data_IF_479536916347
#
_entry.id   IF_479536916347
#
_cell.length_a   1.000
_cell.length_b   1.000
_cell.length_c   1.000
_cell.angle_alpha   90.00
_cell.angle_beta   90.00
_cell.angle_gamma   90.00
#
_symmetry.space_group_name_H-M   'P 1'
#
loop_
_entity.id
_entity.type
_entity.pdbx_description
1 polymer ?
#
# COMPACT_ATOMS: atom_id res chain seq x y z
N UNK A 1 -14.15 19.41 -27.23
CA UNK A 1 -15.00 18.63 -26.67
C UNK A 1 -13.80 18.51 -25.21
N UNK A 2 -14.39 19.68 -24.22
CA UNK A 2 -13.57 19.84 -22.79
C UNK A 2 -13.98 18.25 -21.92
N UNK A 3 -13.18 16.84 -21.31
CA UNK A 3 -13.44 16.26 -20.39
C UNK A 3 -12.80 16.72 -19.16
N UNK A 4 -13.14 17.25 -18.15
CA UNK A 4 -13.24 17.75 -17.25
C UNK A 4 -12.60 16.40 -16.05
N UNK A 5 -11.66 15.78 -15.83
CA UNK A 5 -11.83 14.95 -15.26
C UNK A 5 -11.12 15.34 -13.48
N UNK A 6 -11.89 15.62 -13.00
CA UNK A 6 -11.64 15.76 -11.51
C UNK A 6 -11.22 14.64 -10.72
N UNK A 7 -10.09 14.61 -10.23
CA UNK A 7 -9.74 13.43 -9.42
C UNK A 7 -9.95 14.07 -8.01
N UNK A 8 -11.07 13.58 -7.36
CA UNK A 8 -11.37 13.31 -6.03
C UNK A 8 -10.55 12.30 -5.55
N UNK A 9 -9.53 12.45 -4.89
CA UNK A 9 -9.38 11.93 -3.74
C UNK A 9 -9.61 12.25 -2.45
N UNK A 10 -10.92 11.81 -1.87
CA UNK A 10 -11.05 12.43 -0.91
C UNK A 10 -10.21 11.68 0.55
N UNK A 11 -9.21 12.10 1.00
CA UNK A 11 -8.61 11.92 2.09
C UNK A 11 -9.16 12.60 2.91
N UNK A 12 -9.57 11.60 4.17
CA UNK A 12 -10.31 11.63 5.41
C UNK A 12 -8.70 12.27 6.50
N UNK A 13 -8.53 13.67 6.48
CA UNK A 13 -7.56 13.92 7.69
C UNK A 13 -8.54 13.90 8.99
N UNK A 14 -7.91 12.99 9.74
CA UNK A 14 -8.64 13.07 11.28
C UNK A 14 -7.33 13.98 12.46
N UNK A 15 -7.89 15.53 12.46
CA UNK A 15 -6.93 16.07 13.15
C UNK A 15 -7.54 15.57 15.06
N UNK A 16 -6.62 15.29 15.92
CA UNK A 16 -7.50 15.41 17.33
C UNK A 16 -6.01 16.23 17.74
N UNK A 17 -5.92 17.43 17.89
CA UNK A 17 -4.70 17.99 19.71
C UNK A 17 -6.16 18.25 20.74
N UNK A 18 -5.75 17.91 21.55
CA UNK A 18 -5.51 18.47 22.83
C UNK A 18 -5.01 18.11 23.88
N UNK A 19 -4.84 18.52 24.75
CA UNK A 19 -3.75 18.85 25.78
C UNK A 19 -4.05 18.49 26.95
N UNK A 20 -2.94 18.24 28.09
CA UNK A 20 -3.34 17.50 29.02
C UNK A 20 -4.34 18.20 30.43
N UNK A 21 -4.83 17.18 31.03
CA UNK A 21 -5.04 17.28 33.06
C UNK A 21 -5.52 16.34 33.85
N UNK A 22 -4.99 16.64 34.87
CA UNK A 22 -4.41 15.55 35.57
C UNK A 22 -5.83 15.21 36.95
N UNK A 23 -5.26 13.26 37.38
CA UNK A 23 -5.99 12.55 38.22
C UNK A 23 -7.07 13.55 39.19
N UNK A 24 -8.03 12.28 39.67
CA UNK A 24 -7.88 12.23 41.18
C UNK A 24 -8.69 10.45 41.28
N UNK A 25 -8.21 9.69 41.76
CA UNK A 25 -8.25 8.44 42.68
C UNK A 25 -9.35 7.68 42.52
N UNK A 26 -9.70 6.25 42.76
CA UNK A 26 -10.22 5.48 43.33
C UNK A 26 -9.35 3.72 42.66
N UNK A 27 -9.07 2.94 43.68
CA UNK A 27 -8.11 1.95 44.35
C UNK A 27 -8.03 1.00 43.25
N UNK A 28 -6.65 0.83 43.17
CA UNK A 28 -6.13 -0.77 42.23
C UNK A 28 -6.99 -2.11 42.66
N UNK A 29 -7.55 -2.65 42.09
CA UNK A 29 -7.32 -4.31 41.65
C UNK A 29 -6.08 -4.34 40.47
N UNK A 30 -5.12 -4.63 40.78
CA UNK A 30 -4.00 -5.06 40.14
C UNK A 30 -3.89 -6.76 39.84
N UNK A 31 -4.86 -6.77 38.94
CA UNK A 31 -4.80 -8.29 38.49
C UNK A 31 -4.30 -7.99 36.71
N UNK A 32 -2.62 -7.78 37.05
CA UNK A 32 -1.64 -7.74 36.12
C UNK A 32 -1.53 -9.03 35.64
N UNK A 33 -2.64 -9.36 34.52
CA UNK A 33 -2.62 -10.78 33.74
C UNK A 33 -0.85 -10.64 33.09
N UNK A 34 -0.17 -11.50 33.57
CA UNK A 34 1.46 -12.10 33.04
C UNK A 34 0.70 -12.45 31.72
N UNK A 35 1.12 -11.25 30.84
CA UNK A 35 1.55 -11.30 29.45
C UNK A 35 1.63 -13.11 28.99
N UNK A 36 1.64 -14.20 29.16
CA UNK A 36 1.55 -15.31 29.12
C UNK A 36 2.08 -15.29 27.57
N UNK A 37 3.51 -15.92 27.08
CA UNK A 37 3.90 -16.38 25.98
C UNK A 37 2.88 -17.42 25.11
N UNK A 38 1.89 -17.91 25.51
CA UNK A 38 1.07 -19.11 25.38
C UNK A 38 -0.35 -18.55 25.45
N UNK A 39 -0.59 -17.27 25.64
CA UNK A 39 -1.50 -16.46 25.30
C UNK A 39 -2.68 -17.47 24.13
N UNK A 40 -3.65 -17.80 24.56
CA UNK A 40 -4.51 -18.55 23.15
C UNK A 40 -5.01 -17.39 22.21
N UNK A 41 -4.77 -17.27 21.27
CA UNK A 41 -6.00 -16.37 20.24
C UNK A 41 -7.22 -16.95 19.82
N UNK A 42 -8.56 -16.75 20.32
CA UNK A 42 -9.12 -17.21 19.94
C UNK A 42 -10.35 -16.32 19.05
N UNK A 43 -11.03 -16.68 17.75
CA UNK A 43 -11.74 -16.01 16.60
C UNK A 43 -13.28 -16.65 17.20
N UNK A 44 -14.29 -15.60 17.01
CA UNK A 44 -15.66 -15.39 17.07
C UNK A 44 -15.66 -15.58 15.81
N UNK A 45 -16.46 -16.97 14.70
CA UNK A 45 -17.43 -17.07 13.69
C UNK A 45 -18.51 -16.09 13.70
N UNK A 46 -18.28 -14.58 12.58
CA UNK A 46 -19.73 -14.19 12.12
C UNK A 46 -20.03 -14.76 11.63
N UNK A 47 -19.63 -16.21 10.45
CA UNK A 47 -20.71 -16.53 9.49
C UNK A 47 -20.19 -17.89 9.21
N UNK A 48 -21.23 -19.18 8.60
CA UNK A 48 -20.69 -20.03 8.70
C UNK A 48 -18.76 -20.34 8.27
N UNK A 49 -18.42 -21.16 8.57
CA UNK A 49 -16.82 -21.10 7.73
C UNK A 49 -16.42 -22.87 7.07
N UNK A 50 -15.95 -22.65 6.19
CA UNK A 50 -15.56 -23.76 5.58
C UNK A 50 -13.87 -24.28 6.17
N UNK A 51 -13.90 -25.52 6.35
CA UNK A 51 -12.46 -25.73 7.19
C UNK A 51 -11.51 -26.12 5.36
N UNK A 52 -10.59 -25.37 5.86
CA UNK A 52 -9.12 -25.50 4.17
C UNK A 52 -8.06 -26.08 4.50
N UNK A 53 -7.14 -26.79 3.99
CA UNK A 53 -6.03 -27.37 4.27
C UNK A 53 -5.01 -26.05 3.69
N UNK A 54 -3.71 -26.60 3.84
CA UNK A 54 -2.87 -25.52 3.79
C UNK A 54 -2.31 -25.15 2.23
N UNK A 55 -3.08 -26.01 1.62
CA UNK A 55 -2.88 -25.29 -0.26
C UNK A 55 -4.13 -24.25 -0.46
N UNK A 56 -5.12 -24.00 0.64
CA UNK A 56 -6.34 -22.99 0.35
C UNK A 56 -8.03 -24.19 -0.01
N UNK A 57 -7.86 -25.00 -0.43
CA UNK A 57 -8.67 -26.11 -0.67
C UNK A 57 -9.20 -26.52 0.35
N UNK A 58 -10.79 -26.79 -0.17
CA UNK A 58 -11.97 -27.32 0.85
C UNK A 58 -12.45 -28.71 0.66
N UNK A 59 -12.84 -29.54 1.04
CA UNK A 59 -14.14 -30.58 1.29
C UNK A 59 -15.37 -30.02 1.50
N UNK A 60 -15.87 -28.89 1.96
CA UNK A 60 -16.80 -28.20 2.32
C UNK A 60 -18.04 -28.49 3.81
N UNK A 61 -16.85 -29.09 4.54
CA UNK A 61 -16.86 -29.28 6.15
C UNK A 61 -16.65 -27.89 6.73
N UNK A 62 -17.77 -26.98 7.12
CA UNK A 62 -18.05 -26.20 7.71
C UNK A 62 -18.57 -25.79 9.51
N UNK A 63 -17.81 -24.78 10.07
CA UNK A 63 -18.35 -24.54 11.78
C UNK A 63 -19.43 -23.44 11.53
N UNK A 64 -20.31 -23.54 12.43
CA UNK A 64 -21.09 -22.78 11.95
C UNK A 64 -21.15 -21.29 13.04
N UNK A 65 -21.66 -20.06 12.47
CA UNK A 65 -22.02 -19.21 12.96
C UNK A 65 -21.49 -19.15 14.15
N UNK A 66 -21.19 -18.05 15.55
CA UNK A 66 -21.15 -18.11 16.43
C UNK A 66 -20.14 -19.04 17.31
N UNK A 67 -20.06 -19.64 16.74
CA UNK A 67 -18.99 -20.49 17.52
C UNK A 67 -17.57 -19.79 17.46
N UNK A 68 -16.70 -19.96 18.81
CA UNK A 68 -15.33 -19.59 19.01
C UNK A 68 -14.34 -20.70 18.58
N UNK A 69 -13.16 -20.00 18.31
CA UNK A 69 -12.42 -20.96 18.03
C UNK A 69 -11.24 -20.48 18.08
N UNK A 70 -9.92 -21.33 18.48
CA UNK A 70 -8.46 -21.23 19.08
C UNK A 70 -8.05 -21.20 17.62
N UNK A 71 -6.90 -20.39 17.47
CA UNK A 71 -5.99 -20.07 16.49
C UNK A 71 -4.61 -19.51 17.25
N UNK A 72 -4.13 -19.85 15.77
CA UNK A 72 -2.55 -19.71 16.28
C UNK A 72 -1.52 -19.05 15.40
N UNK A 73 -1.84 -19.13 14.19
CA UNK A 73 -0.97 -18.46 13.00
C UNK A 73 -1.81 -17.84 12.44
N UNK A 74 -1.83 -16.56 11.14
CA UNK A 74 -2.28 -15.95 10.06
C UNK A 74 -1.54 -15.92 9.50
N UNK A 75 -1.97 -16.27 8.16
CA UNK A 75 -1.44 -17.23 6.85
C UNK A 75 -2.15 -16.49 5.43
N UNK A 76 -0.77 -16.25 4.70
CA UNK A 76 -1.96 -15.60 3.47
C UNK A 76 -1.51 -16.78 2.48
N UNK A 77 -2.79 -17.48 1.39
CA UNK A 77 -3.11 -18.53 0.67
C UNK A 77 -3.84 -17.45 -0.52
N UNK A 78 -3.12 -17.56 -1.45
CA UNK A 78 -3.21 -16.63 -2.93
C UNK A 78 -3.60 -15.35 -2.19
N UNK A 79 -5.09 -14.98 -2.60
CA UNK A 79 -5.48 -13.79 -2.66
C UNK A 79 -6.48 -13.20 -1.24
N UNK A 80 -6.14 -14.58 -0.48
CA UNK A 80 -7.14 -14.44 1.06
C UNK A 80 -6.34 -15.00 2.21
N UNK A 81 -6.31 -14.22 3.64
CA UNK A 81 -5.99 -14.38 4.50
C UNK A 81 -6.90 -15.35 5.36
N UNK A 82 -6.46 -16.45 5.85
CA UNK A 82 -6.23 -17.53 6.60
C UNK A 82 -6.04 -17.90 8.22
N UNK A 83 -6.62 -17.96 8.88
CA UNK A 83 -6.45 -18.63 10.60
C UNK A 83 -6.34 -20.16 10.34
N UNK A 84 -4.87 -20.24 11.09
CA UNK A 84 -5.00 -21.50 11.42
C UNK A 84 -5.59 -22.28 12.89
N UNK A 85 -6.43 -23.47 12.62
CA UNK A 85 -7.06 -23.97 13.50
C UNK A 85 -6.12 -24.35 14.62
N UNK A 86 -5.99 -24.18 15.86
CA UNK A 86 -4.98 -24.62 16.61
C UNK A 86 -3.62 -25.32 16.01
N UNK A 87 -2.86 -26.05 16.71
CA UNK A 87 -2.01 -26.83 15.67
C UNK A 87 -2.26 -27.39 14.42
N UNK A 88 -3.25 -27.54 13.89
CA UNK A 88 -3.51 -28.62 12.75
C UNK A 88 -3.63 -27.53 11.81
N UNK A 89 -3.09 -28.81 10.38
CA UNK A 89 -2.66 -28.10 8.74
C UNK A 89 -4.54 -27.56 8.53
N UNK A 90 -5.47 -27.15 9.25
CA UNK A 90 -6.65 -26.67 8.70
C UNK A 90 -7.02 -25.07 9.28
N UNK A 91 -7.69 -24.61 8.15
CA UNK A 91 -7.88 -23.27 8.13
C UNK A 91 -9.42 -22.96 7.99
N UNK A 92 -9.10 -21.13 8.54
CA UNK A 92 -10.76 -20.91 8.53
C UNK A 92 -10.37 -19.46 7.54
N UNK A 93 -10.91 -19.06 6.77
CA UNK A 93 -10.59 -17.29 6.36
C UNK A 93 -11.20 -16.47 7.38
N UNK A 94 -10.01 -15.56 6.99
CA UNK A 94 -10.29 -14.30 8.12
C UNK A 94 -11.27 -13.55 7.68
N UNK A 95 -12.38 -14.14 6.72
CA UNK A 95 -13.14 -12.78 6.24
C UNK A 95 -14.33 -13.40 7.09
N UNK A 96 -14.60 -14.60 7.67
CA UNK A 96 -15.14 -14.87 8.26
C UNK A 96 -15.53 -15.00 9.35
N UNK A 97 -14.10 -14.22 9.75
CA UNK A 97 -14.44 -13.90 11.59
C UNK A 97 -15.08 -12.70 11.63
N UNK A 98 -15.56 -12.59 12.95
CA UNK A 98 -16.03 -11.23 13.64
C UNK A 98 -15.36 -10.75 14.48
N UNK A 99 -14.98 -11.31 15.72
CA UNK A 99 -14.28 -10.71 16.67
C UNK A 99 -12.81 -11.45 16.94
N UNK A 100 -11.70 -11.13 17.24
CA UNK A 100 -10.11 -11.96 17.68
C UNK A 100 -10.17 -10.84 19.34
N UNK A 101 -10.15 -12.30 20.12
CA UNK A 101 -9.82 -11.97 21.62
C UNK A 101 -8.32 -13.13 21.79
N UNK A 102 -7.48 -12.03 23.02
CA UNK A 102 -6.37 -12.41 22.79
C UNK A 102 -5.22 -12.05 22.19
N UNK A 103 -4.21 -12.76 21.57
CA UNK A 103 -2.90 -11.97 21.32
C UNK A 103 -2.87 -11.51 19.72
N UNK A 104 -2.97 -10.17 19.21
CA UNK A 104 -2.68 -10.23 17.66
C UNK A 104 -1.86 -11.17 17.42
N UNK A 105 -2.64 -11.44 15.79
CA UNK A 105 -1.46 -12.69 15.08
C UNK A 105 -1.18 -11.94 13.80
N UNK A 106 -0.03 -11.80 13.91
CA UNK A 106 0.95 -10.92 12.69
C UNK A 106 0.88 -12.01 11.58
N UNK A 107 1.01 -11.48 10.50
CA UNK A 107 1.12 -12.55 9.38
C UNK A 107 2.70 -13.17 8.98
N UNK A 108 2.62 -14.88 9.37
CA UNK A 108 3.64 -15.60 9.42
C UNK A 108 4.64 -15.65 7.88
N UNK A 109 4.19 -15.35 6.70
CA UNK A 109 4.11 -15.37 5.64
C UNK A 109 4.56 -14.22 4.78
N UNK A 110 5.29 -13.96 3.49
CA UNK A 110 5.50 -13.08 2.17
C UNK A 110 3.64 -12.93 1.73
N UNK A 111 3.30 -11.77 1.77
CA UNK A 111 1.91 -11.63 1.21
C UNK A 111 2.73 -12.41 -0.02
N UNK A 112 1.62 -14.04 -0.48
CA UNK A 112 1.79 -14.29 -2.06
C UNK A 112 1.35 -13.12 -3.10
N UNK A 113 2.18 -12.69 -4.12
CA UNK A 113 2.50 -12.06 -5.30
C UNK A 113 3.10 -10.79 -5.54
N UNK A 114 3.97 -10.71 -3.65
CA UNK A 114 5.13 -10.02 -3.42
C UNK A 114 6.52 -10.57 -4.09
N UNK A 115 7.19 -9.84 -4.71
CA UNK A 115 8.63 -10.83 -5.58
C UNK A 115 9.45 -9.61 -4.84
N UNK A 116 9.09 -9.09 -3.67
CA UNK A 116 10.00 -7.98 -2.68
C UNK A 116 9.88 -6.51 -2.95
N UNK A 117 10.92 -5.67 -1.99
CA UNK A 117 11.10 -4.64 -2.45
C UNK A 117 11.97 -4.15 -3.52
N UNK A 118 11.26 -3.04 -4.29
CA UNK A 118 11.79 -2.05 -5.17
C UNK A 118 12.71 -1.23 -4.80
N UNK A 119 13.85 -1.54 -5.19
CA UNK A 119 14.95 -0.27 -4.93
C UNK A 119 14.92 0.77 -5.83
N UNK A 120 14.72 2.09 -5.63
CA UNK A 120 14.72 3.34 -6.85
C UNK A 120 16.46 3.44 -6.52
N UNK A 121 16.46 3.91 -7.85
CA UNK A 121 18.19 4.14 -8.35
C UNK A 121 18.48 5.43 -7.76
N UNK A 122 19.92 5.20 -7.33
CA UNK A 122 20.54 6.20 -6.39
C UNK A 122 20.40 7.50 -6.56
N UNK A 123 20.63 7.21 -7.90
CA UNK A 123 20.88 8.82 -8.49
C UNK A 123 19.45 9.85 -8.85
N UNK A 124 18.00 9.31 -8.56
CA UNK A 124 16.87 9.29 -8.51
C UNK A 124 16.37 9.67 -7.06
N UNK A 125 17.47 9.22 -6.23
CA UNK A 125 17.30 9.27 -4.44
C UNK A 125 17.32 10.74 -4.04
N UNK A 126 16.49 11.40 -2.99
CA UNK A 126 16.86 12.42 -2.74
C UNK A 126 14.91 13.46 -2.38
N UNK A 127 15.29 14.88 -2.52
CA UNK A 127 14.84 15.66 -2.39
C UNK A 127 14.50 16.81 -3.46
N UNK A 128 13.03 16.96 -4.09
CA UNK A 128 13.07 17.67 -5.42
C UNK A 128 11.57 18.39 -5.02
N UNK A 129 11.66 19.24 -5.80
CA UNK A 129 10.77 20.47 -5.51
C UNK A 129 9.63 20.69 -7.30
N UNK A 130 8.42 21.13 -7.21
CA UNK A 130 8.13 20.99 -8.74
C UNK A 130 6.63 22.16 -8.35
N UNK A 131 5.97 22.93 -9.59
CA UNK A 131 5.18 23.33 -9.37
C UNK A 131 4.20 22.52 -9.97
N UNK A 132 3.08 22.04 -9.15
CA UNK A 132 2.01 21.10 -9.90
C UNK A 132 1.15 22.02 -11.03
N UNK A 133 0.84 21.19 -12.11
CA UNK A 133 0.19 21.67 -13.13
C UNK A 133 -1.47 22.13 -13.10
N UNK A 134 -2.05 21.48 -12.29
CA UNK A 134 -3.36 21.16 -11.94
C UNK A 134 -3.41 22.90 -10.70
N UNK A 135 -2.72 22.17 -9.87
CA UNK A 135 -2.91 23.66 -8.29
C UNK A 135 -2.38 24.79 -8.42
N UNK A 136 -1.31 24.43 -9.51
CA UNK A 136 -0.27 25.44 -9.70
C UNK A 136 0.36 26.31 -8.29
N UNK A 137 0.50 25.37 -7.14
CA UNK A 137 1.36 25.27 -5.71
C UNK A 137 2.65 24.70 -6.08
N UNK A 138 3.68 25.25 -5.55
CA UNK A 138 5.11 24.21 -4.90
C UNK A 138 4.65 23.03 -4.30
N UNK A 139 5.52 22.08 -4.80
CA UNK A 139 4.87 20.65 -4.07
C UNK A 139 6.48 19.73 -3.97
N UNK A 140 6.45 18.78 -3.24
CA UNK A 140 7.78 18.58 -2.57
C UNK A 140 7.38 17.05 -2.91
N UNK A 141 8.57 16.50 -3.55
CA UNK A 141 9.01 14.80 -4.14
C UNK A 141 9.73 14.77 -3.30
N UNK A 142 9.95 13.06 -2.08
CA UNK A 142 10.81 12.91 -1.34
C UNK A 142 10.83 11.14 -2.35
N UNK A 143 12.21 10.89 -2.45
CA UNK A 143 12.59 9.71 -3.32
C UNK A 143 13.52 8.69 -2.36
N UNK A 144 13.16 8.07 -1.46
CA UNK A 144 13.63 6.74 -1.16
C UNK A 144 13.94 6.07 -1.87
N UNK A 145 15.30 4.83 -0.86
CA UNK A 145 15.65 3.59 -0.91
C UNK A 145 13.81 2.81 -2.00
N UNK A 146 13.28 2.44 -1.21
CA UNK A 146 11.95 1.83 -1.38
C UNK A 146 10.66 2.28 -1.13
N UNK A 147 10.66 3.95 -1.54
CA UNK A 147 9.63 4.62 -1.11
C UNK A 147 9.38 5.87 -2.19
N UNK A 148 8.42 6.45 -2.21
CA UNK A 148 8.38 7.93 -3.20
C UNK A 148 6.90 8.37 -2.17
N UNK A 149 7.61 9.79 -1.78
CA UNK A 149 6.85 10.29 -1.24
C UNK A 149 6.00 11.91 -2.22
N UNK A 150 4.95 11.34 -2.56
CA UNK A 150 4.18 13.09 -3.55
C UNK A 150 2.76 13.32 -3.05
N UNK A 151 2.38 14.38 -2.53
CA UNK A 151 1.76 14.92 -2.25
C UNK A 151 1.07 14.52 -0.91
N UNK A 152 2.03 13.60 -0.27
CA UNK A 152 1.47 12.54 1.29
C UNK A 152 1.01 11.46 0.79
N UNK A 153 1.14 11.00 -0.37
CA UNK A 153 0.73 9.59 -1.04
C UNK A 153 2.46 8.97 -0.83
N UNK A 154 2.48 8.13 -0.20
CA UNK A 154 3.78 7.65 0.68
C UNK A 154 3.86 6.04 0.37
N UNK A 155 3.62 5.35 -0.93
CA UNK A 155 3.63 3.72 -0.50
C UNK A 155 5.32 2.94 -0.68
N UNK A 156 5.14 2.60 0.17
CA UNK A 156 6.18 0.91 0.04
C UNK A 156 6.34 0.54 -1.40
N UNK A 157 7.27 0.77 -2.20
CA UNK A 157 7.43 0.00 -3.29
C UNK A 157 7.90 -1.52 -3.59
N UNK A 158 7.46 -1.86 -4.45
CA UNK A 158 7.06 -4.00 -4.48
C UNK A 158 7.19 -3.92 -5.62
N UNK A 159 7.34 -4.85 -6.13
CA UNK A 159 7.57 -6.05 -7.60
C UNK A 159 6.39 -6.74 -7.48
N UNK A 160 5.16 -6.68 -8.11
CA UNK A 160 4.11 -7.60 -7.90
C UNK A 160 4.78 -8.56 -8.90
N UNK A 161 4.51 -9.99 -9.00
CA UNK A 161 4.22 -11.26 -9.74
C UNK A 161 3.46 -10.75 -10.65
N UNK A 162 3.50 -10.90 -12.37
CA UNK A 162 2.88 -10.87 -13.49
C UNK A 162 1.47 -11.43 -13.58
N UNK A 163 1.76 -13.11 -12.80
CA UNK A 163 0.89 -14.30 -13.06
C UNK A 163 0.33 -14.11 -11.32
N UNK A 164 0.33 -13.19 -10.63
CA UNK A 164 -0.37 -13.74 -8.96
C UNK A 164 -2.04 -13.00 -9.29
N UNK A 165 -3.04 -13.81 -9.56
CA UNK A 165 -4.84 -13.18 -8.91
C UNK A 165 -4.81 -12.53 -10.08
N UNK A 166 -6.21 -12.32 -10.31
CA UNK A 166 -7.05 -12.09 -11.14
C UNK A 166 -6.56 -10.12 -10.60
N UNK A 167 -6.19 -9.71 -11.80
CA UNK A 167 -5.73 -8.59 -11.53
C UNK A 167 -7.05 -7.29 -12.18
N UNK A 168 -7.78 -7.82 -12.99
CA UNK A 168 -9.04 -7.03 -12.97
C UNK A 168 -10.31 -7.04 -12.44
N UNK A 169 -9.96 -7.77 -10.69
CA UNK A 169 -11.13 -7.95 -9.94
C UNK A 169 -10.47 -7.94 -8.68
N UNK A 170 -10.26 -6.68 -8.17
CA UNK A 170 -10.24 -6.84 -6.82
C UNK A 170 -10.57 -6.99 -5.88
N UNK A 171 -11.93 -7.08 -6.00
CA UNK A 171 -13.03 -7.81 -5.06
C UNK A 171 -13.34 -9.25 -4.78
N UNK A 172 -11.95 -9.89 -5.65
CA UNK A 172 -11.68 -11.21 -5.25
C UNK A 172 -11.06 -11.60 -4.35
N UNK A 173 -9.89 -10.60 -3.99
CA UNK A 173 -8.78 -10.46 -3.08
C UNK A 173 -10.05 -10.34 -1.72
N UNK A 174 -9.49 -10.87 -0.77
CA UNK A 174 -10.08 -11.06 0.52
C UNK A 174 -9.67 -9.21 0.95
N UNK A 175 -10.70 -8.70 2.18
CA UNK A 175 -10.54 -7.31 2.46
C UNK A 175 -9.20 -7.06 3.36
N UNK A 176 -8.83 -8.34 4.24
CA UNK A 176 -7.86 -8.70 5.28
C UNK A 176 -6.27 -8.90 4.05
N UNK A 177 -6.25 -8.91 3.11
CA UNK A 177 -5.41 -8.80 1.84
C UNK A 177 -4.81 -7.58 1.51
N UNK A 178 -6.28 -6.75 1.17
CA UNK A 178 -6.39 -5.42 0.87
C UNK A 178 -5.60 -4.48 1.87
N UNK A 179 -6.19 -4.91 2.89
CA UNK A 179 -5.43 -3.94 4.14
C UNK A 179 -4.30 -4.24 4.80
N UNK A 180 -3.61 -5.54 4.91
CA UNK A 180 -2.16 -5.89 4.56
C UNK A 180 -1.03 -4.84 3.29
N UNK A 181 -1.68 -5.16 2.17
CA UNK A 181 -1.17 -4.72 1.42
C UNK A 181 -1.46 -2.69 1.07
N UNK A 182 -2.33 -2.11 1.61
CA UNK A 182 -2.93 -1.04 1.51
C UNK A 182 -1.96 0.51 1.22
N UNK A 183 -0.50 0.02 1.48
CA UNK A 183 -0.02 1.55 1.94
C UNK A 183 1.10 0.43 0.33
N UNK A 184 0.88 -0.50 -0.22
CA UNK A 184 2.02 -0.70 -1.03
C UNK A 184 1.86 -0.51 -2.45
N UNK A 185 2.95 -0.11 -3.66
CA UNK A 185 2.46 0.01 -5.00
C UNK A 185 3.32 -1.38 -6.08
N UNK A 186 2.59 -1.37 -6.61
CA UNK A 186 3.32 -2.54 -7.75
C UNK A 186 4.14 -1.51 -8.82
N UNK A 187 5.79 -1.55 -8.77
CA UNK A 187 6.77 -0.73 -8.98
C UNK A 187 7.60 -1.89 -10.15
N UNK A 188 7.74 -0.50 -11.16
CA UNK A 188 8.47 -1.48 -12.18
C UNK A 188 9.24 -0.14 -13.13
N UNK A 189 10.30 -1.01 -14.17
CA UNK A 189 10.93 0.19 -14.84
C UNK A 189 10.36 -0.36 -16.40
N UNK A 190 10.41 0.85 -16.90
CA UNK A 190 9.79 1.42 -18.33
C UNK A 190 10.78 2.49 -18.90
N UNK A 191 10.88 2.18 -20.01
CA UNK A 191 11.93 3.26 -20.97
C UNK A 191 11.11 3.67 -22.32
N UNK A 192 10.66 5.10 -21.91
CA UNK A 192 10.06 5.70 -22.77
C UNK A 192 10.36 7.07 -23.22
N UNK A 193 11.03 6.95 -24.59
CA UNK A 193 12.13 8.02 -26.03
C UNK A 193 13.46 8.39 -24.89
N UNK A 194 14.08 7.10 -24.45
CA UNK A 194 14.92 7.40 -24.02
C UNK A 194 15.38 7.49 -22.44
N UNK A 195 14.10 7.65 -22.02
CA UNK A 195 14.70 8.05 -20.10
C UNK A 195 13.41 6.52 -19.67
N UNK A 196 14.23 6.21 -18.42
CA UNK A 196 14.16 5.50 -17.32
C UNK A 196 13.04 5.65 -16.69
N UNK A 197 11.95 5.20 -16.60
CA UNK A 197 11.02 5.68 -15.81
C UNK A 197 10.55 4.46 -14.82
N UNK A 198 10.45 5.16 -13.15
CA UNK A 198 10.17 4.13 -12.61
C UNK A 198 8.03 4.19 -12.31
N UNK A 199 7.83 3.40 -12.75
CA UNK A 199 6.27 3.50 -13.08
C UNK A 199 5.95 2.81 -11.11
N UNK A 200 5.14 3.69 -11.26
CA UNK A 200 4.61 3.23 -9.51
C UNK A 200 2.93 3.25 -9.83
N UNK A 201 2.52 2.02 -9.44
CA UNK A 201 0.89 1.94 -9.79
C UNK A 201 0.27 1.21 -8.34
N UNK A 202 -1.04 1.31 -8.27
CA UNK A 202 -1.32 0.86 -7.12
C UNK A 202 -1.15 -0.56 -6.57
N UNK A 203 -0.86 -1.05 -5.82
CA UNK A 203 -1.47 -3.01 -5.47
C UNK A 203 -2.36 -3.51 -6.29
N UNK A 204 -2.00 -4.10 -7.55
CA UNK A 204 -2.76 -5.04 -7.46
C UNK A 204 -4.22 -4.31 -8.98
N UNK A 205 -3.88 -3.19 -9.38
CA UNK A 205 -4.39 -2.63 -10.20
C UNK A 205 -3.75 -2.91 -11.73
N UNK A 206 -4.46 -2.96 -12.85
CA UNK A 206 -4.30 -2.60 -13.88
C UNK A 206 -4.29 -1.80 -14.99
N UNK A 207 -2.44 -1.42 -15.59
CA UNK A 207 -1.78 -0.55 -16.11
C UNK A 207 -2.97 0.98 -16.40
N UNK A 208 -2.52 2.06 -15.93
CA UNK A 208 -2.95 3.52 -16.74
C UNK A 208 -3.22 4.27 -14.89
N UNK A 209 -3.29 4.08 -14.17
CA UNK A 209 -4.13 4.55 -12.62
C UNK A 209 -2.51 4.59 -11.70
N UNK A 210 -1.32 5.27 -12.77
CA UNK A 210 -0.23 5.61 -11.30
C UNK A 210 0.75 6.45 -12.36
N UNK A 211 2.10 6.86 -11.47
CA UNK A 211 2.97 7.93 -11.77
C UNK A 211 4.08 7.45 -12.17
N UNK A 212 4.94 7.91 -12.90
CA UNK A 212 6.06 7.80 -13.53
C UNK A 212 7.35 8.77 -13.17
N UNK A 213 8.53 8.16 -12.59
CA UNK A 213 9.40 9.01 -12.33
C UNK A 213 10.67 8.69 -12.93
N UNK A 214 11.23 9.86 -13.99
CA UNK A 214 12.25 9.43 -14.70
C UNK A 214 13.16 10.89 -14.33
N UNK A 215 14.44 9.82 -14.40
CA UNK A 215 15.76 11.27 -14.18
C UNK A 215 15.94 11.46 -15.35
N UNK A 216 16.06 12.99 -15.51
CA UNK A 216 16.64 13.41 -16.73
C UNK A 216 17.44 14.71 -16.55
N UNK A 217 17.79 15.03 -18.15
CA UNK A 217 19.18 16.43 -17.49
C UNK A 217 17.80 17.79 -18.35
N UNK A 218 17.54 18.92 -17.32
CA UNK A 218 17.10 19.84 -18.18
C UNK A 218 18.38 21.30 -17.97
N UNK A 219 18.63 22.05 -18.84
CA UNK A 219 19.30 23.20 -18.68
C UNK A 219 20.24 22.86 -17.87
N UNK A 220 20.93 21.84 -18.44
CA UNK A 220 22.26 21.29 -17.83
C UNK A 220 22.07 20.66 -16.54
N UNK A 221 20.93 20.55 -15.64
CA UNK A 221 20.39 20.65 -14.36
C UNK A 221 19.79 18.90 -14.32
N UNK A 222 20.07 17.82 -13.11
CA UNK A 222 19.31 16.50 -13.09
C UNK A 222 17.85 17.38 -12.80
N UNK A 223 16.97 16.64 -13.04
CA UNK A 223 15.54 16.90 -12.72
C UNK A 223 14.77 15.41 -12.89
N UNK A 224 14.25 15.91 -12.07
CA UNK A 224 12.46 14.15 -11.98
C UNK A 224 11.72 14.55 -13.02
N UNK A 225 11.09 13.75 -14.21
CA UNK A 225 10.19 14.09 -15.07
C UNK A 225 9.11 13.00 -14.62
N UNK A 226 8.41 13.99 -13.68
CA UNK A 226 6.95 12.99 -13.23
C UNK A 226 6.04 13.04 -14.33
N UNK A 227 5.35 11.77 -14.93
CA UNK A 227 4.27 11.30 -15.69
C UNK A 227 3.22 10.73 -15.56
N UNK A 228 2.55 10.65 -16.40
CA UNK A 228 1.12 9.78 -16.14
C UNK A 228 0.96 9.02 -17.23
N UNK A 229 -0.47 8.39 -17.37
CA UNK A 229 -0.71 6.91 -18.14
C UNK A 229 0.16 6.28 -18.88
N UNK A 230 -0.36 5.82 -19.93
CA UNK A 230 0.48 4.61 -20.68
C UNK A 230 2.00 5.29 -21.57
N UNK A 231 1.11 6.51 -22.05
CA UNK A 231 2.78 6.91 -22.58
C UNK A 231 3.72 8.00 -22.00
N UNK A 232 3.32 8.05 -20.52
CA UNK A 232 4.57 8.62 -19.80
C UNK A 232 4.01 10.16 -19.86
N UNK A 233 2.87 10.60 -20.53
CA UNK A 233 2.35 12.39 -20.43
C UNK A 233 3.27 12.99 -19.23
N UNK A 234 4.30 13.86 -19.71
CA UNK A 234 5.04 15.07 -18.41
C UNK A 234 3.73 15.85 -18.12
N UNK A 235 3.58 15.69 -16.65
CA UNK A 235 2.62 16.33 -15.76
C UNK A 235 3.44 17.22 -15.26
N UNK A 236 4.66 17.55 -14.97
CA UNK A 236 5.44 18.22 -13.92
C UNK A 236 6.92 17.69 -14.10
N UNK A 237 7.86 18.60 -13.98
CA UNK A 237 9.42 18.44 -13.80
C UNK A 237 9.58 19.28 -12.23
N UNK A 238 10.47 18.05 -11.78
CA UNK A 238 11.14 18.18 -10.79
C UNK A 238 12.62 18.45 -10.27
N UNK A 239 12.67 19.81 -9.60
CA UNK A 239 14.05 20.16 -9.41
C UNK A 239 14.54 19.79 -8.36
N UNK A 240 15.84 20.58 -8.03
CA UNK A 240 16.80 20.36 -6.97
C UNK A 240 16.50 21.24 -5.68
N UNK A 241 15.76 22.49 -6.28
CA UNK A 241 15.65 23.23 -4.86
C UNK A 241 13.79 24.43 -5.09
N UNK A 242 13.41 24.13 -4.51
CA UNK A 242 12.37 25.28 -4.82
C UNK A 242 12.48 26.99 -5.78
N UNK A 243 13.26 26.81 -5.83
CA UNK A 243 13.90 28.57 -6.93
C UNK A 243 13.39 28.33 -8.15
N UNK A 244 14.56 26.96 -8.58
CA UNK A 244 14.53 26.25 -9.80
C UNK A 244 13.18 25.96 -10.06
N UNK A 245 12.42 25.33 -9.50
CA UNK A 245 10.94 24.90 -9.72
C UNK A 245 10.16 25.91 -10.18
N UNK A 246 10.22 27.23 -9.66
CA UNK A 246 9.41 28.39 -9.34
C UNK A 246 10.20 28.87 -11.10
N UNK A 247 11.45 28.92 -11.34
CA UNK A 247 11.64 29.65 -12.50
C UNK A 247 11.31 28.93 -13.63
N UNK A 248 11.19 27.61 -13.54
CA UNK A 248 11.04 26.79 -14.80
C UNK A 248 9.36 26.10 -15.02
N UNK A 249 8.28 27.12 -13.58
CA UNK A 249 7.05 26.78 -13.80
C UNK A 249 6.46 27.33 -15.34
N UNK A 250 5.80 26.26 -15.62
CA UNK A 250 5.14 26.30 -16.66
C UNK A 250 5.79 26.22 -18.71
N UNK A 251 7.06 26.23 -18.03
CA UNK A 251 8.19 25.67 -19.52
C UNK A 251 7.66 24.58 -19.70
N UNK A 252 7.82 24.55 -21.13
CA UNK A 252 7.57 22.82 -22.17
C UNK A 252 9.13 22.56 -22.58
N UNK A 253 9.61 21.79 -22.17
CA UNK A 253 11.17 21.12 -22.45
C UNK A 253 10.95 20.26 -23.91
N UNK A 254 11.58 20.58 -24.99
CA UNK A 254 11.33 20.10 -26.48
C UNK A 254 10.96 18.26 -26.44
N UNK A 255 12.02 17.73 -25.55
CA UNK A 255 12.66 16.52 -25.93
C UNK A 255 11.31 15.61 -24.46
N UNK A 256 10.58 16.22 -24.16
CA UNK A 256 9.78 15.67 -23.27
C UNK A 256 8.21 15.82 -23.53
N UNK A 257 7.23 14.78 -23.68
CA UNK A 257 5.61 14.61 -23.72
C UNK A 257 4.67 15.15 -23.11
N UNK A 258 3.91 16.21 -23.24
CA UNK A 258 2.97 17.09 -23.07
C UNK A 258 1.45 16.82 -22.81
#
# INVERSE_FOLDING_TARGET
MKLSRKLLMVSAAALLSISPVVAASIPSSNVQAAASKNATTTVLLKRNAYIYNSKGKTNKKAIKKGRSINVNQLKAIGTKLFYRINNRKQYVKAANVGKLTGRKLKLVNKLPGDEGLFNVPKDMQGTWYYIDSYTKKPEKLVIGQNVINNKGYKPELHVMNKHFGDKTNLTKWSRAYRDASRDWSDTSLTKVRGINYVQVIKWGAVGGDGLSYGLHKEAGQPVIVIGTGAKTWTQAVAWKTPELAKENSGKHFKDLDY
#
